data_IF_464095674006
#
_entry.id   IF_464095674006
#
_cell.length_a   1.000
_cell.length_b   1.000
_cell.length_c   1.000
_cell.angle_alpha   90.00
_cell.angle_beta   90.00
_cell.angle_gamma   90.00
#
_symmetry.space_group_name_H-M   'P 1'
#
loop_
_entity.id
_entity.type
_entity.pdbx_description
1 polymer ?
#
# COMPACT_ATOMS: atom_id res chain seq x y z
N UNK A 1 6.44 11.96 -16.94
CA UNK A 1 5.89 11.55 -15.63
C UNK A 1 4.69 11.91 -15.32
N UNK A 2 3.36 11.68 -15.18
CA UNK A 2 2.19 12.66 -14.97
C UNK A 2 2.41 12.25 -13.18
N UNK A 3 3.20 13.29 -12.28
CA UNK A 3 3.20 12.92 -10.78
C UNK A 3 1.71 13.61 -10.16
N UNK A 4 0.89 13.13 -9.46
CA UNK A 4 -0.12 14.27 -8.75
C UNK A 4 0.23 15.18 -7.57
N UNK A 5 1.73 15.29 -7.61
CA UNK A 5 1.93 16.31 -6.85
C UNK A 5 2.56 17.36 -8.00
N UNK A 6 2.76 18.86 -7.71
CA UNK A 6 3.11 19.70 -8.43
C UNK A 6 4.57 20.01 -8.83
N UNK A 7 4.90 19.90 -9.76
CA UNK A 7 6.77 20.59 -10.43
C UNK A 7 6.96 21.45 -9.26
N UNK A 8 6.20 22.32 -8.73
CA UNK A 8 6.90 23.38 -7.92
C UNK A 8 6.98 23.20 -6.30
N UNK A 9 6.20 21.88 -6.20
CA UNK A 9 6.56 21.40 -4.67
C UNK A 9 7.96 21.18 -4.60
N UNK A 10 8.97 21.80 -4.44
CA UNK A 10 10.73 21.47 -4.26
C UNK A 10 10.85 20.29 -2.57
N UNK A 11 9.80 20.75 -1.92
CA UNK A 11 10.10 19.86 -0.52
C UNK A 11 9.47 18.02 -1.14
N UNK A 12 8.59 17.97 -1.70
CA UNK A 12 7.48 16.80 -2.07
C UNK A 12 8.40 16.39 -3.32
N UNK A 13 9.38 16.90 -3.96
CA UNK A 13 10.31 16.87 -5.12
C UNK A 13 11.78 15.96 -4.85
N UNK A 14 12.29 17.12 -3.91
CA UNK A 14 13.56 16.43 -3.06
C UNK A 14 13.25 15.54 -1.83
N UNK A 15 12.13 14.96 -1.43
CA UNK A 15 12.14 14.16 -0.31
C UNK A 15 11.04 12.74 -0.86
N UNK A 16 10.53 13.09 -1.93
CA UNK A 16 9.46 11.93 -1.67
C UNK A 16 9.46 11.35 -3.62
N UNK A 17 10.38 11.83 -4.05
CA UNK A 17 10.65 11.76 -5.23
C UNK A 17 11.29 9.67 -5.43
N UNK A 18 10.18 8.49 -6.13
CA UNK A 18 10.64 7.22 -6.19
C UNK A 18 12.34 7.11 -7.23
N UNK A 19 11.61 8.13 -8.20
CA UNK A 19 13.23 7.34 -8.97
C UNK A 19 14.75 7.55 -8.03
N UNK A 20 15.10 8.48 -6.99
CA UNK A 20 15.96 8.42 -6.49
C UNK A 20 16.23 7.03 -5.45
N UNK A 21 15.56 6.13 -5.66
CA UNK A 21 16.02 5.21 -5.13
C UNK A 21 15.83 3.94 -5.78
N UNK A 22 17.27 3.34 -6.27
CA UNK A 22 17.26 2.58 -7.53
C UNK A 22 16.98 0.96 -7.10
N UNK A 23 16.97 1.00 -5.93
CA UNK A 23 15.76 -0.55 -5.50
C UNK A 23 14.54 -0.84 -5.82
N UNK A 24 13.89 0.72 -5.95
CA UNK A 24 12.20 0.27 -6.54
C UNK A 24 12.05 0.22 -7.84
N UNK A 25 12.92 0.92 -8.64
CA UNK A 25 13.42 -0.11 -9.87
C UNK A 25 13.65 -1.22 -10.24
N UNK A 26 13.23 -1.86 -11.77
CA UNK A 26 13.61 -2.98 -12.17
C UNK A 26 14.74 -3.15 -13.28
N UNK A 27 14.48 -3.98 -13.49
CA UNK A 27 16.08 -4.84 -14.49
C UNK A 27 16.19 -3.64 -14.98
N UNK A 28 17.67 -3.18 -15.01
CA UNK A 28 18.30 -2.11 -15.73
C UNK A 28 17.38 -0.83 -16.53
N UNK A 29 16.57 -0.62 -15.08
CA UNK A 29 16.16 0.73 -15.21
C UNK A 29 15.11 1.51 -15.52
N UNK A 30 14.17 0.13 -16.07
CA UNK A 30 13.15 0.36 -17.71
C UNK A 30 12.14 -0.25 -16.88
N UNK A 31 12.05 -0.85 -15.95
CA UNK A 31 10.60 -1.25 -15.16
C UNK A 31 10.23 0.00 -13.70
N UNK A 32 9.44 -0.89 -12.66
CA UNK A 32 9.44 -0.67 -11.84
C UNK A 32 8.82 -1.32 -10.81
N UNK A 33 9.83 -1.94 -9.70
CA UNK A 33 9.05 -2.93 -8.76
C UNK A 33 7.78 -2.08 -7.60
N UNK A 34 8.29 -0.90 -7.31
CA UNK A 34 7.55 -0.64 -6.65
C UNK A 34 6.40 0.27 -7.60
N UNK A 35 4.94 -0.20 -6.79
CA UNK A 35 3.46 0.61 -7.21
C UNK A 35 3.45 1.71 -6.23
N UNK A 36 3.76 2.82 -6.86
CA UNK A 36 3.01 4.00 -5.32
C UNK A 36 1.70 3.98 -5.82
N UNK A 37 0.68 3.60 -6.37
CA UNK A 37 -0.62 3.69 -6.03
C UNK A 37 -0.64 2.75 -5.32
N UNK A 38 -0.14 1.35 -5.13
CA UNK A 38 -0.61 0.32 -4.22
C UNK A 38 0.06 1.04 -2.55
N UNK A 39 1.08 0.97 -2.81
CA UNK A 39 1.87 2.03 -1.53
C UNK A 39 0.59 3.24 -0.76
N UNK A 40 0.39 4.29 -1.75
CA UNK A 40 -0.98 5.04 -1.50
C UNK A 40 -1.92 4.55 -0.95
N UNK A 41 -2.78 3.87 -1.46
CA UNK A 41 -3.88 3.29 -1.26
C UNK A 41 -3.97 2.35 0.39
N UNK A 42 -2.59 1.54 0.67
CA UNK A 42 -2.18 1.31 1.80
C UNK A 42 -1.74 2.05 3.28
N UNK A 43 -1.19 2.76 2.53
CA UNK A 43 -1.27 4.18 3.87
C UNK A 43 -2.40 4.62 4.50
N UNK A 44 -3.29 5.02 3.30
CA UNK A 44 -4.34 5.85 3.53
C UNK A 44 -5.11 4.67 4.12
N UNK A 45 -4.98 3.48 4.36
CA UNK A 45 -5.60 2.48 4.99
C UNK A 45 -5.12 2.13 6.31
N UNK A 46 -4.07 2.32 6.56
CA UNK A 46 -3.00 2.41 7.89
C UNK A 46 -2.99 3.41 8.45
N UNK A 47 -3.13 4.60 8.00
CA UNK A 47 -3.02 5.95 8.66
C UNK A 47 -4.36 5.86 9.99
N UNK A 48 -5.40 5.13 10.04
CA UNK A 48 -6.34 4.68 10.97
C UNK A 48 -5.43 3.84 12.12
N UNK A 49 -4.70 3.21 11.89
CA UNK A 49 -3.47 2.40 12.67
C UNK A 49 -2.56 3.03 13.12
N UNK A 50 -2.17 3.72 12.51
CA UNK A 50 -0.33 4.68 12.66
C UNK A 50 0.17 4.63 14.26
N UNK A 51 -0.66 4.99 14.85
CA UNK A 51 -0.54 5.18 16.58
C UNK A 51 -0.11 4.06 17.07
N UNK A 52 -0.89 2.68 16.44
CA UNK A 52 -0.67 1.51 17.46
C UNK A 52 0.76 0.82 16.96
N UNK A 53 0.83 1.25 15.42
CA UNK A 53 1.66 0.12 14.08
C UNK A 53 3.29 0.83 14.69
N UNK A 54 3.20 2.21 14.93
CA UNK A 54 4.68 3.01 14.84
C UNK A 54 5.46 2.38 16.05
N UNK A 55 4.65 1.75 17.51
CA UNK A 55 5.73 1.25 18.30
C UNK A 55 5.89 -0.29 18.17
N UNK A 56 5.36 -1.20 17.21
CA UNK A 56 6.02 -2.63 16.58
C UNK A 56 6.90 -2.64 16.81
N UNK A 57 7.33 -3.74 16.77
CA UNK A 57 8.57 -4.68 16.26
C UNK A 57 7.77 -5.09 14.70
N UNK A 58 8.92 -5.20 14.15
CA UNK A 58 8.52 -6.03 12.84
C UNK A 58 7.59 -7.22 13.28
N UNK A 59 7.90 -8.33 13.47
CA UNK A 59 7.15 -9.17 13.95
C UNK A 59 5.26 -9.52 14.73
N UNK A 60 5.12 -8.58 15.05
CA UNK A 60 4.07 -7.80 15.57
C UNK A 60 3.61 -6.74 14.58
N UNK A 61 4.33 -5.99 13.97
CA UNK A 61 3.57 -5.14 12.27
C UNK A 61 3.23 -6.59 11.52
N UNK A 62 3.85 -7.32 10.99
CA UNK A 62 3.72 -8.63 10.02
C UNK A 62 2.37 -9.19 10.74
N UNK A 63 2.38 -9.72 12.15
CA UNK A 63 0.77 -10.53 12.56
C UNK A 63 -0.28 -9.27 12.66
N UNK A 64 0.62 -7.86 12.35
CA UNK A 64 -0.93 -7.20 12.46
C UNK A 64 -1.59 -6.99 11.55
N UNK A 65 -0.97 -6.76 10.20
CA UNK A 65 -1.04 -6.97 8.51
C UNK A 65 -1.79 -7.96 8.30
N UNK A 66 -1.72 -9.40 8.92
CA UNK A 66 -2.02 -10.94 8.68
C UNK A 66 -3.48 -11.40 9.08
N UNK A 67 -3.51 -10.59 10.33
CA UNK A 67 -4.85 -10.63 10.63
C UNK A 67 -5.91 -9.83 10.36
N UNK A 68 -5.40 -8.29 9.96
CA UNK A 68 -6.37 -7.53 8.68
C UNK A 68 -6.85 -8.20 8.18
N UNK A 69 -5.58 -8.28 7.15
CA UNK A 69 -6.88 -9.14 5.68
C UNK A 69 -6.99 -10.51 6.26
N UNK A 70 -6.87 -11.41 6.60
CA UNK A 70 -7.97 -12.49 7.40
C UNK A 70 -9.27 -11.61 7.82
N UNK A 71 -9.11 -10.82 8.58
CA UNK A 71 -10.85 -10.36 8.44
C UNK A 71 -11.68 -9.65 7.52
N UNK A 72 -11.10 -8.50 6.87
CA UNK A 72 -11.28 -8.21 5.64
C UNK A 72 -11.77 -9.35 4.57
N UNK A 73 -11.01 -10.53 4.79
CA UNK A 73 -11.28 -11.38 3.39
C UNK A 73 -12.71 -11.93 3.92
N UNK A 74 -12.70 -12.09 5.72
CA UNK A 74 -13.89 -12.84 6.35
C UNK A 74 -14.92 -11.88 5.84
N UNK A 75 -15.13 -10.57 5.97
CA UNK A 75 -15.96 -9.88 6.07
C UNK A 75 -16.56 -9.56 4.38
N UNK A 76 -15.64 -9.89 3.85
CA UNK A 76 -15.97 -9.38 2.30
C UNK A 76 -16.71 -10.93 1.55
N UNK A 77 -16.10 -12.40 2.12
CA UNK A 77 -16.65 -13.25 2.38
C UNK A 77 -18.19 -13.49 2.16
N UNK A 78 -18.92 -13.17 3.17
CA UNK A 78 -19.82 -12.67 4.20
C UNK A 78 -20.96 -11.71 2.91
N UNK A 79 -20.68 -10.87 2.98
CA UNK A 79 -20.73 -9.47 2.23
C UNK A 79 -21.73 -10.43 1.13
N UNK A 80 -20.37 -10.86 0.51
CA UNK A 80 -20.61 -11.45 -1.04
C UNK A 80 -21.63 -12.30 -1.03
N UNK A 81 -21.95 -13.70 -0.04
CA UNK A 81 -22.30 -14.54 -0.06
C UNK A 81 -23.96 -14.00 0.55
N UNK A 82 -24.00 -12.96 1.13
CA UNK A 82 -25.38 -12.17 0.86
C UNK A 82 -25.84 -11.54 0.15
N UNK A 83 -25.22 -11.28 -0.62
CA UNK A 83 -25.18 -10.61 -2.16
C UNK A 83 -25.83 -11.04 -3.19
N UNK A 84 -25.30 -12.73 -3.16
CA UNK A 84 -25.56 -14.14 -4.46
C UNK A 84 -24.29 -13.72 -5.34
N UNK A 85 -23.17 -12.85 -4.96
CA UNK A 85 -22.19 -12.83 -5.92
C UNK A 85 -20.86 -13.47 -5.22
N UNK A 86 -20.42 -14.47 -6.48
CA UNK A 86 -19.71 -14.83 -6.18
C UNK A 86 -17.89 -14.26 -6.31
N UNK A 87 -17.09 -14.60 -5.60
CA UNK A 87 -15.45 -14.08 -5.68
C UNK A 87 -14.99 -14.26 -7.05
N UNK A 88 -15.10 -13.36 -7.81
CA UNK A 88 -13.70 -13.22 -8.85
C UNK A 88 -12.47 -13.36 -8.42
N UNK A 89 -11.89 -14.81 -8.86
CA UNK A 89 -10.43 -15.10 -8.47
C UNK A 89 -9.66 -13.93 -9.54
N UNK A 90 -8.51 -13.55 -8.94
CA UNK A 90 -7.75 -12.33 -9.97
C UNK A 90 -6.71 -12.71 -10.06
#
# INVERSE_FOLDING_TARGET
>A
FKCKHSEEDLFCQSNCNPSTYPELLGENGKAWFFNSSVAEQTNTWLGGYQSICREMTAHRFNFFLDEMIRHRNVITKKKLAKEGSQLKMW
#
